data_IF_950929384773
#
_entry.id   IF_950929384773
#
_cell.length_a   1.000
_cell.length_b   1.000
_cell.length_c   1.000
_cell.angle_alpha   90.00
_cell.angle_beta   90.00
_cell.angle_gamma   90.00
#
_symmetry.space_group_name_H-M   'P 1'
#
loop_
_entity.id
_entity.type
_entity.pdbx_description
1 polymer ?
#
# COMPACT_ATOMS: atom_id res chain seq x y z
N UNK A 1 0.66 -4.88 -4.92
CA UNK A 1 1.79 -5.81 -3.89
C UNK A 1 1.68 -6.88 -3.31
N UNK A 2 1.25 -7.17 -1.95
CA UNK A 2 0.15 -8.52 -1.01
C UNK A 2 -0.70 -8.95 -2.06
N UNK A 3 -1.79 -8.12 -2.99
CA UNK A 3 -2.66 -9.02 -3.46
C UNK A 3 -2.03 -9.84 -4.86
N UNK A 4 -0.92 -9.30 -5.70
CA UNK A 4 -0.48 -10.18 -6.49
C UNK A 4 0.60 -11.54 -5.88
N UNK A 5 0.96 -11.21 -4.71
CA UNK A 5 1.89 -12.23 -3.66
C UNK A 5 0.92 -13.10 -3.37
N UNK A 6 -0.15 -12.77 -2.71
CA UNK A 6 -1.40 -13.73 -2.84
C UNK A 6 -1.99 -14.55 -3.51
N UNK A 7 -2.47 -14.20 -5.27
CA UNK A 7 -2.98 -14.58 -6.03
C UNK A 7 -1.69 -15.25 -6.05
N UNK A 8 -0.04 -15.00 -6.87
CA UNK A 8 0.47 -16.11 -7.05
C UNK A 8 0.74 -17.33 -6.37
N UNK A 9 0.70 -17.17 -4.66
CA UNK A 9 1.15 -17.90 -3.84
C UNK A 9 -0.19 -19.61 -4.16
N UNK A 10 -1.58 -18.83 -4.35
CA UNK A 10 -2.30 -19.52 -4.90
C UNK A 10 -2.35 -20.75 -6.52
N UNK A 11 -1.37 -20.10 -7.12
CA UNK A 11 -1.09 -20.33 -8.55
C UNK A 11 0.28 -21.65 -8.49
N UNK A 12 1.05 -21.27 -7.53
CA UNK A 12 2.32 -22.53 -7.23
C UNK A 12 3.58 -21.68 -7.00
N UNK A 13 3.32 -20.10 -6.04
CA UNK A 13 4.65 -19.80 -5.41
C UNK A 13 5.56 -19.02 -6.50
N UNK A 14 6.14 -17.43 -5.97
CA UNK A 14 6.91 -16.69 -6.51
C UNK A 14 8.03 -16.87 -6.53
N UNK A 15 8.91 -17.17 -6.97
CA UNK A 15 10.67 -17.12 -6.81
C UNK A 15 11.08 -15.59 -6.87
N UNK A 16 11.42 -14.87 -6.40
CA UNK A 16 11.85 -13.75 -6.45
C UNK A 16 13.94 -14.02 -6.74
N UNK A 17 13.81 -14.10 -8.63
CA UNK A 17 15.50 -14.75 -8.54
C UNK A 17 16.17 -13.44 -7.78
N UNK A 18 16.23 -12.36 -8.01
CA UNK A 18 17.39 -11.07 -7.14
C UNK A 18 17.57 -11.25 -5.99
N UNK A 19 16.64 -11.55 -5.07
CA UNK A 19 16.97 -11.53 -3.97
C UNK A 19 17.16 -13.06 -3.31
N UNK A 20 17.13 -14.29 -4.11
CA UNK A 20 17.08 -15.62 -3.51
C UNK A 20 16.28 -15.88 -2.77
N UNK A 21 15.13 -15.43 -3.00
CA UNK A 21 13.77 -15.52 -2.11
C UNK A 21 12.89 -16.65 -2.85
N UNK A 22 12.60 -17.64 -2.81
CA UNK A 22 11.56 -18.93 -2.75
C UNK A 22 10.24 -18.28 -2.19
N UNK A 23 9.16 -18.42 -2.67
CA UNK A 23 8.12 -18.51 -1.56
C UNK A 23 7.64 -19.77 -1.51
N UNK A 24 8.17 -21.01 -1.97
CA UNK A 24 7.54 -22.27 -1.53
C UNK A 24 8.59 -23.01 -0.46
N UNK A 25 7.63 -23.71 0.11
CA UNK A 25 8.11 -24.42 2.15
C UNK A 25 7.82 -23.39 3.35
N UNK A 26 8.21 -24.32 4.15
CA UNK A 26 8.42 -23.28 5.49
C UNK A 26 8.84 -22.25 5.25
N UNK A 27 10.09 -21.69 5.23
CA UNK A 27 11.06 -20.43 5.11
C UNK A 27 10.35 -19.21 3.61
N UNK A 28 9.15 -19.62 3.06
CA UNK A 28 8.80 -18.99 2.45
C UNK A 28 7.40 -18.34 2.12
N UNK A 29 6.86 -19.01 3.14
CA UNK A 29 5.80 -18.75 4.21
C UNK A 29 5.66 -17.87 4.72
N UNK A 30 6.88 -18.34 5.90
CA UNK A 30 7.32 -17.19 6.63
C UNK A 30 7.64 -15.35 6.10
N UNK A 31 8.22 -15.62 4.80
CA UNK A 31 9.17 -14.12 4.05
C UNK A 31 7.35 -13.87 3.83
N UNK A 32 6.80 -14.14 3.06
CA UNK A 32 5.40 -13.59 2.65
C UNK A 32 4.48 -13.25 3.66
N UNK A 33 4.51 -13.33 4.89
CA UNK A 33 3.79 -13.62 5.76
C UNK A 33 4.64 -11.65 6.56
N UNK A 34 5.85 -11.94 6.50
CA UNK A 34 6.42 -10.75 7.12
C UNK A 34 6.29 -9.53 5.74
N UNK A 35 6.71 -9.88 4.40
CA UNK A 35 6.52 -8.66 3.64
C UNK A 35 5.17 -8.44 3.79
N UNK A 36 3.80 -9.36 3.94
CA UNK A 36 2.53 -9.01 4.17
C UNK A 36 2.21 -7.73 4.89
N UNK A 37 2.33 -8.19 6.67
CA UNK A 37 2.86 -7.45 7.79
C UNK A 37 3.37 -5.89 7.40
N UNK A 38 4.47 -6.57 6.98
CA UNK A 38 5.57 -4.62 7.10
C UNK A 38 4.79 -4.20 5.88
N UNK A 39 4.19 -4.60 4.40
CA UNK A 39 3.31 -3.51 3.66
C UNK A 39 2.45 -2.86 4.50
N UNK A 40 1.45 -3.42 5.18
CA UNK A 40 0.48 -3.01 5.35
C UNK A 40 0.53 -1.92 6.57
N UNK A 41 1.82 -2.25 7.52
CA UNK A 41 2.31 -1.07 8.11
C UNK A 41 2.36 -0.04 7.75
N UNK A 42 3.56 -0.11 6.12
CA UNK A 42 4.10 1.22 5.65
C UNK A 42 2.63 1.82 4.99
N UNK A 43 1.72 0.92 4.39
CA UNK A 43 0.27 1.64 4.07
C UNK A 43 -0.25 2.32 5.35
N UNK A 44 -0.79 1.96 6.20
CA UNK A 44 -1.22 2.77 7.16
C UNK A 44 -0.13 3.64 8.08
N UNK A 45 1.50 3.61 8.31
CA UNK A 45 1.66 5.03 8.38
C UNK A 45 1.34 5.86 7.39
N UNK A 46 1.89 5.79 5.94
CA UNK A 46 1.46 6.78 5.00
C UNK A 46 0.54 7.20 5.44
N UNK A 47 -1.09 6.45 5.28
CA UNK A 47 -2.07 7.18 5.25
C UNK A 47 -2.39 7.84 6.69
N UNK A 48 -2.23 7.52 7.75
CA UNK A 48 -1.96 7.96 8.85
C UNK A 48 -1.28 9.38 9.06
N UNK A 49 0.08 9.71 8.39
CA UNK A 49 0.50 10.92 8.31
C UNK A 49 -0.32 11.69 7.07
N UNK A 50 -0.84 11.41 5.75
CA UNK A 50 -1.65 11.80 5.53
C UNK A 50 -3.20 12.60 5.75
N UNK A 51 -3.70 11.79 6.41
CA UNK A 51 -4.96 12.21 7.07
C UNK A 51 -4.14 13.17 8.17
N UNK A 52 -3.33 13.23 8.73
CA UNK A 52 -2.83 14.14 9.79
C UNK A 52 -2.42 16.11 8.96
N UNK A 53 -1.69 15.82 8.06
CA UNK A 53 -1.45 16.42 6.87
C UNK A 53 -2.73 17.34 6.42
N UNK A 54 -4.00 16.59 5.80
CA UNK A 54 -5.05 17.08 5.83
C UNK A 54 -6.07 17.51 6.27
N UNK A 55 -5.39 17.17 8.05
CA UNK A 55 -6.51 18.13 9.10
C UNK A 55 -5.93 19.70 9.16
N UNK A 56 -4.57 19.65 9.37
CA UNK A 56 -3.46 20.58 9.07
C UNK A 56 -4.31 21.49 7.79
N UNK A 57 -4.50 20.84 6.92
CA UNK A 57 -4.83 21.89 5.55
C UNK A 57 -5.79 22.15 6.16
N UNK A 58 -7.09 21.17 6.47
CA UNK A 58 -8.50 21.98 6.59
C UNK A 58 -8.30 22.80 7.69
N UNK A 59 -7.85 23.16 8.54
CA UNK A 59 -7.49 24.21 9.52
C UNK A 59 -6.64 25.30 9.19
N UNK A 60 -6.07 25.47 8.00
CA UNK A 60 -5.90 26.14 7.04
C UNK A 60 -6.52 26.70 6.13
N UNK A 61 -7.84 26.65 6.30
CA UNK A 61 -8.83 27.06 5.54
C UNK A 61 -8.63 26.39 4.08
N UNK A 62 -7.84 25.47 3.73
CA UNK A 62 -7.57 25.04 2.28
C UNK A 62 -9.00 23.86 2.10
N UNK A 63 -9.82 24.58 0.99
CA UNK A 63 -11.34 23.72 0.35
C UNK A 63 -10.70 22.66 -0.50
N UNK A 64 -11.25 21.79 -0.10
CA UNK A 64 -10.96 19.97 -0.81
C UNK A 64 -12.36 19.85 -1.44
N UNK A 65 -12.18 19.13 -2.44
CA UNK A 65 -13.37 18.51 -3.89
C UNK A 65 -12.72 19.19 -4.61
N UNK A 66 -13.97 18.42 -5.82
CA UNK A 66 -13.54 19.35 -6.78
C UNK A 66 -13.97 20.66 -7.06
N UNK A 67 -12.76 21.64 -7.90
CA UNK A 67 -13.01 22.98 -7.83
C UNK A 67 -14.30 23.14 -8.56
N UNK A 68 -14.99 24.12 -8.19
CA UNK A 68 -16.22 24.24 -8.99
C UNK A 68 -15.69 25.47 -10.44
N UNK A 69 -16.34 25.26 -11.17
CA UNK A 69 -16.17 25.55 -13.04
C UNK A 69 -17.05 26.56 -13.25
N UNK A 70 -16.44 27.74 -12.89
CA UNK A 70 -16.80 29.21 -13.73
C UNK A 70 -17.34 29.32 -14.61
N UNK A 71 -18.89 29.09 -15.34
CA UNK A 71 -19.25 29.19 -16.60
C UNK A 71 -19.25 30.26 -16.64
N UNK A 72 -18.73 31.50 -17.40
CA UNK A 72 -18.74 32.69 -18.06
C UNK A 72 -19.47 32.94 -19.17
N UNK A 73 -20.45 32.93 -18.84
CA UNK A 73 -21.95 33.29 -20.06
C UNK A 73 -21.82 34.72 -20.09
#
# INVERSE_FOLDING_TARGET
MIQFIKDFDEMGGVCLINAGISAEGTMGKMVVAILSTLDRAERQRILERTHQDKLDAKSKGVKFGRKKLTVHR
#
